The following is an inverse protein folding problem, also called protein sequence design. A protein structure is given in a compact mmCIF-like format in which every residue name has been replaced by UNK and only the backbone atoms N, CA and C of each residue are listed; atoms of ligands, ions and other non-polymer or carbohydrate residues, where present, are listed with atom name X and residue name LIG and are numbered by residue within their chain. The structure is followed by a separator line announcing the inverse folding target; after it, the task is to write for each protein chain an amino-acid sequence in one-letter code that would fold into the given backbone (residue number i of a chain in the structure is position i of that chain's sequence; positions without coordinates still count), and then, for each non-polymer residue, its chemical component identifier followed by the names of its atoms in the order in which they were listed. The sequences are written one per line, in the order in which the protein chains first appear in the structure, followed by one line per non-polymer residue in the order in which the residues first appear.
data_IF_337694648302
#
_entry.id   IF_337694648302
#
_cell.length_a   1.000
_cell.length_b   1.000
_cell.length_c   1.000
_cell.angle_alpha   90.00
_cell.angle_beta   90.00
_cell.angle_gamma   90.00
#
_symmetry.space_group_name_H-M   'P 1'
#
loop_
_entity.id
_entity.type
_entity.pdbx_description
1 polymer ?
#
# COMPACT_ATOMS: atom_id res chain seq x y z
N UNK A 1 -51.47 -40.57 -29.34
CA UNK A 1 -51.44 -40.75 -27.99
C UNK A 1 -50.47 -39.73 -27.34
N UNK A 2 -51.19 -39.33 -26.05
CA UNK A 2 -50.36 -38.17 -24.97
C UNK A 2 -49.35 -37.56 -25.17
N UNK A 3 -49.48 -36.49 -24.48
CA UNK A 3 -48.50 -35.40 -24.57
C UNK A 3 -48.04 -35.93 -22.81
N UNK A 4 -46.44 -34.85 -22.84
CA UNK A 4 -46.16 -33.98 -21.81
C UNK A 4 -44.89 -34.20 -21.27
N UNK A 5 -44.00 -33.05 -20.57
CA UNK A 5 -44.38 -31.57 -20.42
C UNK A 5 -42.66 -31.39 -20.03
N UNK A 6 -42.16 -30.48 -20.77
CA UNK A 6 -41.97 -29.34 -20.61
C UNK A 6 -40.24 -28.56 -19.47
N UNK A 7 -39.21 -28.11 -19.80
CA UNK A 7 -38.55 -26.85 -19.19
C UNK A 7 -38.12 -25.53 -20.34
N UNK A 8 -38.78 -24.82 -20.32
CA UNK A 8 -37.92 -23.29 -19.26
C UNK A 8 -36.72 -22.97 -20.01
N UNK A 9 -36.92 -22.14 -20.68
CA UNK A 9 -35.62 -21.05 -21.22
C UNK A 9 -36.33 -19.56 -20.98
N UNK A 10 -35.35 -18.86 -20.17
CA UNK A 10 -36.21 -17.46 -20.42
C UNK A 10 -35.55 -16.65 -20.96
N UNK A 11 -36.16 -16.20 -22.11
CA UNK A 11 -35.64 -15.21 -22.55
C UNK A 11 -35.82 -13.82 -21.93
N UNK A 12 -34.99 -12.90 -21.88
CA UNK A 12 -35.56 -11.80 -21.50
C UNK A 12 -34.81 -10.38 -22.63
N UNK A 13 -35.47 -9.93 -22.64
CA UNK A 13 -35.80 -8.68 -24.02
C UNK A 13 -34.76 -7.81 -23.70
N UNK A 14 -34.42 -6.50 -24.87
CA UNK A 14 -33.51 -5.69 -25.06
C UNK A 14 -34.51 -4.48 -24.73
N UNK A 15 -33.54 -3.03 -25.10
CA UNK A 15 -34.14 -2.30 -25.79
C UNK A 15 -32.56 -1.59 -26.49
N UNK A 16 -32.36 -1.65 -27.91
CA UNK A 16 -31.81 -1.06 -28.55
C UNK A 16 -32.35 0.77 -28.69
N UNK A 17 -32.00 1.24 -28.07
CA UNK A 17 -32.73 2.82 -28.03
C UNK A 17 -31.61 3.33 -29.55
N UNK A 18 -31.95 3.29 -30.75
CA UNK A 18 -31.62 4.01 -31.80
C UNK A 18 -32.30 5.32 -31.36
N UNK A 19 -31.23 6.47 -32.07
CA UNK A 19 -31.57 7.69 -31.56
C UNK A 19 -31.27 8.15 -32.94
N UNK A 20 -32.17 7.78 -34.19
CA UNK A 20 -31.64 8.61 -35.15
C UNK A 20 -31.54 10.48 -35.55
N UNK A 21 -30.48 10.45 -36.38
CA UNK A 21 -30.23 12.07 -36.95
C UNK A 21 -31.57 12.74 -37.50
N UNK A 22 -32.18 13.63 -37.29
CA UNK A 22 -32.81 14.67 -37.97
C UNK A 22 -31.78 15.89 -37.94
N UNK A 23 -31.75 16.44 -39.64
CA UNK A 23 -31.27 17.46 -39.57
C UNK A 23 -32.64 18.07 -39.79
N UNK A 24 -32.51 19.10 -39.55
CA UNK A 24 -33.47 20.62 -40.00
C UNK A 24 -33.36 21.84 -39.55
N UNK A 25 -32.47 23.31 -40.35
CA UNK A 25 -32.06 24.24 -39.49
C UNK A 25 -33.04 24.84 -39.26
N UNK A 26 -33.03 25.55 -38.07
CA UNK A 26 -33.42 27.36 -37.70
C UNK A 26 -32.43 27.56 -36.57
N UNK A 27 -31.95 28.96 -37.10
CA UNK A 27 -31.36 29.81 -35.98
C UNK A 27 -31.77 29.72 -34.53
N UNK A 28 -31.17 29.61 -33.35
CA UNK A 28 -30.79 30.97 -32.20
C UNK A 28 -29.32 30.37 -31.52
N UNK A 29 -28.79 31.15 -31.07
CA UNK A 29 -27.80 31.21 -29.61
C UNK A 29 -27.12 30.12 -29.01
N UNK A 30 -25.58 30.60 -29.37
CA UNK A 30 -24.48 29.38 -29.06
C UNK A 30 -24.44 29.57 -27.19
N UNK A 31 -25.40 28.56 -26.40
CA UNK A 31 -25.44 28.14 -25.63
C UNK A 31 -23.85 27.16 -24.77
N UNK A 32 -23.57 28.41 -24.44
CA UNK A 32 -22.10 28.14 -23.46
C UNK A 32 -22.72 27.31 -22.69
N UNK A 33 -21.67 26.27 -23.06
CA UNK A 33 -21.84 24.93 -21.77
C UNK A 33 -20.58 25.47 -20.61
N UNK A 34 -20.88 25.01 -19.92
CA UNK A 34 -20.50 25.36 -18.46
C UNK A 34 -19.24 24.28 -18.49
N UNK A 35 -18.35 25.25 -18.38
CA UNK A 35 -16.70 24.50 -18.48
C UNK A 35 -16.96 24.08 -17.00
N UNK A 36 -16.05 22.54 -17.28
CA UNK A 36 -16.52 22.18 -15.92
C UNK A 36 -15.22 22.24 -15.60
N UNK A 37 -14.92 23.09 -14.55
CA UNK A 37 -13.54 23.54 -14.56
C UNK A 37 -13.29 22.36 -13.66
N UNK A 38 -12.23 21.64 -13.97
CA UNK A 38 -11.42 20.58 -13.77
C UNK A 38 -10.46 20.97 -12.73
N UNK A 39 -10.94 21.03 -11.45
CA UNK A 39 -10.66 21.14 -10.43
C UNK A 39 -8.87 20.52 -10.75
N UNK A 40 -8.20 21.31 -10.22
CA UNK A 40 -6.48 20.81 -10.31
C UNK A 40 -6.79 20.09 -9.12
N UNK A 41 -6.63 18.93 -9.46
CA UNK A 41 -6.04 17.53 -8.73
C UNK A 41 -4.95 17.71 -7.87
N UNK A 42 -4.78 18.01 -6.77
CA UNK A 42 -3.96 18.24 -5.79
C UNK A 42 -3.06 16.84 -6.53
N UNK A 43 -1.12 16.52 -7.01
CA UNK A 43 -0.61 15.38 -7.62
C UNK A 43 -0.96 14.75 -6.39
N UNK A 44 -1.11 13.52 -6.50
CA UNK A 44 -1.31 12.51 -5.73
C UNK A 44 -0.18 12.58 -5.15
N UNK A 45 0.01 12.50 -3.54
CA UNK A 45 1.22 12.48 -2.75
C UNK A 45 2.49 11.32 -3.32
N UNK A 46 3.76 11.85 -3.29
CA UNK A 46 4.58 10.52 -3.66
C UNK A 46 4.76 9.35 -3.59
N UNK A 47 3.82 8.29 -4.31
CA UNK A 47 4.15 6.73 -3.79
C UNK A 47 5.40 6.32 -2.91
N UNK A 48 5.31 6.17 -1.89
CA UNK A 48 6.60 6.21 -1.14
C UNK A 48 6.65 4.25 -1.75
N UNK A 49 8.06 4.18 -2.25
CA UNK A 49 8.13 2.60 -3.37
C UNK A 49 9.61 2.71 -1.38
N UNK A 50 9.15 1.19 -1.14
CA UNK A 50 9.64 0.90 -0.16
C UNK A 50 10.01 -1.03 -0.87
N UNK A 51 11.28 -1.49 0.28
CA UNK A 51 10.98 -3.24 0.01
C UNK A 51 9.93 -3.91 0.68
N UNK A 52 8.98 -4.29 -0.25
CA UNK A 52 8.11 -5.12 0.87
C UNK A 52 8.97 -7.09 0.86
N UNK A 53 8.81 -7.42 2.06
CA UNK A 53 9.20 -8.54 2.90
C UNK A 53 8.29 -9.75 2.89
N UNK A 54 8.12 -10.66 1.47
CA UNK A 54 7.62 -11.53 1.63
C UNK A 54 7.47 -12.56 3.03
N UNK A 55 6.96 -13.30 3.14
CA UNK A 55 5.38 -13.47 2.76
C UNK A 55 4.27 -13.00 3.39
N UNK A 56 4.80 -11.82 4.57
CA UNK A 56 3.72 -11.40 5.63
C UNK A 56 4.07 -10.05 5.21
N UNK A 57 4.04 -9.18 4.71
CA UNK A 57 4.25 -8.17 3.95
C UNK A 57 5.42 -7.33 4.88
N UNK A 58 5.84 -7.37 5.38
CA UNK A 58 7.01 -6.08 6.39
C UNK A 58 7.70 -5.54 5.69
N UNK A 59 7.41 -4.18 5.83
CA UNK A 59 8.08 -3.25 5.55
C UNK A 59 9.08 -2.84 5.44
N UNK A 60 10.34 -3.04 4.47
CA UNK A 60 11.63 -2.43 5.27
C UNK A 60 12.14 -0.82 5.15
N UNK A 61 11.53 -0.85 6.25
CA UNK A 61 12.14 0.95 6.76
C UNK A 61 13.67 0.87 6.98
N UNK A 62 14.22 -0.27 7.22
CA UNK A 62 15.71 0.24 7.75
C UNK A 62 16.54 0.31 6.14
N UNK A 63 16.09 -0.02 5.01
CA UNK A 63 16.44 0.24 3.87
C UNK A 63 16.11 1.31 3.27
N UNK A 64 15.33 1.68 3.50
CA UNK A 64 14.30 2.70 3.41
C UNK A 64 14.08 3.14 2.22
N UNK A 65 13.29 4.12 1.90
CA UNK A 65 12.19 4.48 0.83
C UNK A 65 13.14 4.75 -0.82
N UNK A 66 12.90 4.13 -1.75
CA UNK A 66 13.41 4.39 -2.31
C UNK A 66 12.71 5.71 -3.96
N UNK A 67 13.67 6.40 -4.79
CA UNK A 67 13.21 7.37 -5.63
C UNK A 67 12.15 6.69 -6.82
N UNK A 68 12.10 5.34 -6.46
CA UNK A 68 11.69 4.41 -7.81
C UNK A 68 11.51 3.08 -7.67
N UNK A 69 10.87 2.67 -8.52
CA UNK A 69 10.46 1.06 -8.48
C UNK A 69 11.51 0.58 -9.07
N UNK A 70 12.82 1.33 -9.90
CA UNK A 70 13.80 0.88 -10.89
C UNK A 70 14.75 0.89 -10.15
N UNK A 71 15.23 2.05 -8.92
CA UNK A 71 16.03 2.28 -7.79
C UNK A 71 16.28 0.90 -7.35
N UNK A 72 14.74 0.49 -6.68
CA UNK A 72 14.53 -0.12 -5.59
C UNK A 72 14.97 -2.16 -6.30
N UNK A 73 14.78 -2.37 -7.57
CA UNK A 73 14.76 -3.25 -7.85
C UNK A 73 16.30 -3.42 -8.73
N UNK A 74 16.92 -2.34 -8.47
CA UNK A 74 18.33 -2.28 -9.11
C UNK A 74 19.37 -2.86 -7.87
N UNK A 75 18.51 -2.37 -6.65
CA UNK A 75 19.18 -2.95 -5.02
C UNK A 75 19.31 -4.31 -5.49
N UNK A 76 17.82 -4.69 -4.99
CA UNK A 76 17.20 -6.22 -4.71
C UNK A 76 17.96 -6.79 -5.94
N UNK A 77 18.13 -6.61 -6.83
CA UNK A 77 18.87 -7.67 -8.33
C UNK A 77 20.50 -7.55 -7.45
N UNK A 78 21.05 -6.67 -7.35
CA UNK A 78 22.58 -6.48 -6.64
C UNK A 78 22.93 -7.50 -5.74
N UNK A 79 21.67 -8.45 -4.96
CA UNK A 79 21.81 -9.10 -3.99
C UNK A 79 22.81 -10.33 -3.69
N UNK A 80 23.95 -10.94 -3.56
CA UNK A 80 24.35 -12.37 -3.95
C UNK A 80 23.40 -13.81 -4.04
N UNK A 81 22.38 -13.54 -3.21
CA UNK A 81 21.64 -15.01 -3.29
C UNK A 81 20.37 -14.24 -3.69
N UNK A 82 19.93 -13.04 -4.58
CA UNK A 82 19.43 -12.78 -5.70
C UNK A 82 18.74 -14.13 -6.64
N UNK A 83 17.87 -14.03 -6.69
CA UNK A 83 17.20 -15.52 -7.45
C UNK A 83 15.34 -15.00 -7.36
N UNK A 84 15.21 -14.30 -9.04
CA UNK A 84 13.74 -13.94 -9.36
C UNK A 84 12.79 -14.88 -9.72
N UNK A 85 12.64 -16.11 -8.27
CA UNK A 85 12.15 -17.26 -8.63
C UNK A 85 11.56 -16.83 -6.82
N UNK A 86 12.60 -16.94 -5.98
CA UNK A 86 12.60 -16.93 -4.56
C UNK A 86 13.19 -16.05 -3.33
N UNK A 87 13.69 -14.75 -3.73
CA UNK A 87 14.12 -13.79 -2.97
C UNK A 87 12.56 -13.24 -2.58
N UNK A 88 12.90 -12.94 -1.46
CA UNK A 88 11.65 -12.71 -0.30
C UNK A 88 11.23 -11.06 -0.74
N UNK A 89 12.35 -10.50 -1.28
CA UNK A 89 11.99 -8.86 -1.06
C UNK A 89 11.28 -8.19 -2.60
N UNK A 90 10.60 -7.47 -1.97
CA UNK A 90 9.78 -6.95 -3.46
C UNK A 90 9.77 -5.51 -3.10
N UNK A 91 10.41 -4.86 -4.19
CA UNK A 91 10.15 -3.51 -4.54
C UNK A 91 8.66 -3.44 -5.51
N UNK A 92 7.72 -2.47 -4.35
CA UNK A 92 6.94 -1.87 -4.84
C UNK A 92 6.22 -0.36 -4.49
N UNK A 93 5.40 0.28 -4.78
CA UNK A 93 4.74 1.70 -3.84
C UNK A 93 3.86 0.73 -2.94
N UNK A 94 3.61 1.40 -1.76
CA UNK A 94 3.13 0.72 -0.50
C UNK A 94 1.52 1.61 -0.32
N UNK A 95 0.71 1.28 -0.14
CA UNK A 95 -0.54 1.52 0.05
C UNK A 95 -0.71 2.05 1.15
N UNK A 96 -1.43 3.41 1.94
CA UNK A 96 -1.90 4.19 3.35
C UNK A 96 -3.44 3.15 3.22
N UNK A 97 -3.58 3.00 4.23
CA UNK A 97 -2.76 3.01 5.98
C UNK A 97 -1.90 1.60 5.82
N UNK A 98 -0.70 1.70 6.44
CA UNK A 98 0.25 0.61 6.74
C UNK A 98 -0.54 0.19 8.31
N UNK A 99 -0.10 -0.89 8.66
CA UNK A 99 -0.21 -1.54 10.10
C UNK A 99 1.07 -1.99 10.78
N UNK A 100 0.90 -1.16 12.03
CA UNK A 100 2.32 -1.51 12.89
C UNK A 100 1.98 -1.49 14.23
N UNK A 101 3.86 -2.85 14.73
CA UNK A 101 3.27 -2.77 15.84
C UNK A 101 4.32 -1.48 16.70
N UNK A 102 3.83 -0.85 17.81
CA UNK A 102 4.92 -0.47 18.59
C UNK A 102 5.49 -0.74 20.18
N UNK A 103 6.95 -0.84 19.92
CA UNK A 103 7.50 -1.58 20.87
C UNK A 103 8.41 -0.48 21.72
N UNK A 104 8.43 -0.88 22.62
CA UNK A 104 9.29 0.20 24.00
C UNK A 104 9.78 -0.63 24.65
N UNK A 105 11.52 -0.89 24.82
CA UNK A 105 12.13 -1.62 25.59
C UNK A 105 12.45 -1.09 26.85
N UNK A 106 11.65 -1.96 28.24
CA UNK A 106 11.96 -1.26 29.83
C UNK A 106 12.12 0.22 29.59
N UNK A 107 12.73 0.47 30.13
CA UNK A 107 12.72 2.07 30.34
C UNK A 107 13.72 3.26 29.33
N UNK A 108 14.04 2.37 28.19
CA UNK A 108 13.85 3.13 26.86
C UNK A 108 12.99 3.69 27.00
N UNK A 109 13.53 4.95 26.10
CA UNK A 109 12.33 5.93 26.16
C UNK A 109 12.08 6.24 24.25
N UNK A 110 12.82 5.15 23.71
CA UNK A 110 12.93 5.06 22.70
C UNK A 110 11.64 3.88 21.84
N UNK A 111 11.01 4.08 21.25
CA UNK A 111 9.74 3.08 20.18
C UNK A 111 10.66 2.42 19.43
N UNK A 112 10.50 1.33 19.31
CA UNK A 112 11.00 0.57 18.06
C UNK A 112 9.51 0.52 17.40
N UNK A 113 9.36 0.47 15.83
CA UNK A 113 7.98 0.16 15.04
C UNK A 113 8.40 -0.32 14.02
N UNK A 114 7.60 -1.43 13.75
CA UNK A 114 7.08 -2.38 12.74
C UNK A 114 6.52 -2.16 11.91
N UNK A 115 6.08 -2.11 10.57
CA UNK A 115 5.23 -2.12 9.65
C UNK A 115 4.94 -2.90 8.80
N UNK A 116 3.77 -3.29 8.20
CA UNK A 116 2.92 -4.14 7.33
C UNK A 116 2.16 -3.53 6.18
N UNK A 117 1.96 -4.22 5.23
CA UNK A 117 0.69 -3.76 4.15
C UNK A 117 -0.45 -4.16 4.89
N UNK A 118 -0.55 -4.78 5.67
CA UNK A 118 -1.97 -5.06 6.26
C UNK A 118 -2.15 -5.81 7.47
N UNK A 119 -3.13 -5.69 8.61
CA UNK A 119 -3.67 -6.03 9.47
C UNK A 119 -2.70 -7.57 9.55
N UNK A 120 -3.48 -8.23 8.89
CA UNK A 120 -3.23 -9.65 8.52
C UNK A 120 -1.61 -10.44 8.98
N UNK A 121 -1.04 -9.36 7.45
CA UNK A 121 0.74 -9.64 8.31
C UNK A 121 1.27 -9.03 9.17
N UNK A 122 0.83 -8.57 10.02
CA UNK A 122 1.20 -7.64 11.10
C UNK A 122 1.19 -8.44 12.23
N UNK A 123 -0.09 -9.24 12.77
CA UNK A 123 -0.83 -9.97 13.48
C UNK A 123 -0.32 -10.96 13.64
N UNK A 124 0.33 -11.88 12.11
CA UNK A 124 0.83 -13.14 12.17
C UNK A 124 2.53 -13.04 13.13
N UNK A 125 3.36 -11.74 12.50
CA UNK A 125 4.61 -11.74 13.12
C UNK A 125 4.26 -11.04 14.85
N UNK A 126 3.54 -10.58 14.26
CA UNK A 126 3.08 -9.73 16.09
C UNK A 126 2.90 -11.10 17.34
N UNK A 127 2.35 -12.26 17.03
CA UNK A 127 2.08 -13.64 17.43
C UNK A 127 3.54 -14.42 17.80
N UNK A 128 4.48 -14.44 15.96
CA UNK A 128 5.48 -15.16 16.53
C UNK A 128 6.29 -13.97 17.56
N UNK A 129 6.55 -12.84 17.17
CA UNK A 129 7.23 -12.28 18.57
C UNK A 129 6.79 -11.82 20.05
N UNK A 130 5.23 -11.47 20.11
CA UNK A 130 4.72 -11.83 21.69
C UNK A 130 5.12 -13.32 22.53
N UNK A 131 4.96 -14.31 21.68
CA UNK A 131 5.50 -15.38 22.07
C UNK A 131 7.08 -15.35 22.85
N UNK A 132 8.27 -14.42 22.18
CA UNK A 132 8.82 -13.77 22.59
C UNK A 132 8.73 -12.41 23.61
N UNK A 133 8.57 -11.19 23.49
CA UNK A 133 8.50 -10.27 24.01
C UNK A 133 7.59 -10.49 25.30
N UNK A 134 6.56 -11.40 25.70
CA UNK A 134 5.90 -11.86 27.15
C UNK A 134 7.70 -12.59 27.71
N UNK A 135 8.59 -13.14 27.34
CA UNK A 135 9.37 -13.95 28.36
C UNK A 135 11.16 -12.42 28.12
N UNK A 136 10.62 -11.53 27.57
CA UNK A 136 11.61 -10.29 28.05
C UNK A 136 11.42 -8.91 28.69
N UNK A 137 12.13 -7.71 28.13
CA UNK A 137 11.58 -6.44 29.15
C UNK A 137 11.19 -5.91 27.72
N UNK A 138 10.87 -6.45 27.07
CA UNK A 138 9.95 -5.36 25.55
C UNK A 138 8.73 -5.29 25.80
N UNK A 139 7.65 -4.32 25.59
CA UNK A 139 6.52 -4.16 25.85
C UNK A 139 5.86 -3.56 24.86
N UNK A 140 4.27 -4.16 24.31
CA UNK A 140 3.31 -3.47 22.94
C UNK A 140 2.68 -2.44 23.12
N UNK A 141 2.88 -1.39 23.17
CA UNK A 141 2.53 0.23 23.23
C UNK A 141 1.39 0.66 22.05
N UNK A 142 1.21 -0.24 20.79
CA UNK A 142 0.57 0.06 20.34
C UNK A 142 0.51 -0.87 19.33
N UNK A 143 -0.58 -1.78 19.01
CA UNK A 143 -0.96 -3.23 18.58
C UNK A 143 -1.17 -3.38 16.97
N UNK A 144 -0.65 -3.74 15.95
CA UNK A 144 -1.19 -3.24 14.57
C UNK A 144 -2.10 -2.58 14.18
N UNK A 145 -1.85 -1.29 14.63
CA UNK A 145 -2.88 0.00 14.51
C UNK A 145 -2.27 0.61 13.55
N UNK A 146 -3.22 1.18 12.63
CA UNK A 146 -2.92 1.70 11.70
C UNK A 146 -2.58 2.81 11.23
N UNK A 147 -1.07 3.55 10.36
CA UNK A 147 -0.57 4.61 10.87
C UNK A 147 -1.23 5.20 8.83
N UNK A 148 -0.61 6.55 8.86
CA UNK A 148 -0.29 7.03 7.52
C UNK A 148 1.13 6.33 7.33
N UNK A 149 1.59 5.77 6.04
CA UNK A 149 2.97 5.36 5.66
C UNK A 149 4.04 6.92 6.39
N UNK A 150 3.82 7.95 5.50
CA UNK A 150 4.59 9.20 6.49
C UNK A 150 4.73 8.91 7.37
N UNK A 151 3.59 8.97 8.39
CA UNK A 151 3.60 9.03 10.08
C UNK A 151 4.74 7.92 10.09
N UNK A 152 4.37 6.60 9.45
CA UNK A 152 5.39 5.27 10.49
C UNK A 152 6.27 5.52 9.87
N UNK A 153 6.90 6.17 8.78
CA UNK A 153 8.41 6.30 8.23
C UNK A 153 9.08 7.33 9.09
N UNK A 154 8.41 8.42 9.24
CA UNK A 154 9.25 9.50 10.11
C UNK A 154 9.44 8.81 11.95
N UNK A 155 8.35 8.24 11.89
CA UNK A 155 8.84 7.44 13.74
C UNK A 155 9.55 6.94 13.73
N UNK A 156 9.92 6.09 12.47
CA UNK A 156 10.77 4.90 12.28
C UNK A 156 12.27 6.00 11.96
N UNK A 157 12.82 6.52 11.38
CA UNK A 157 13.71 7.56 11.23
C UNK A 157 14.06 8.32 12.78
N UNK A 158 12.93 8.32 13.60
CA UNK A 158 13.38 9.05 15.05
C UNK A 158 13.68 8.21 15.93
N UNK A 159 13.58 6.99 15.64
CA UNK A 159 13.62 5.76 16.47
C UNK A 159 14.78 5.04 16.64
N UNK A 160 15.53 4.79 15.17
CA UNK A 160 16.95 4.74 15.13
C UNK A 160 18.12 5.36 15.97
N UNK A 161 18.65 4.81 16.55
CA UNK A 161 19.90 5.02 16.69
C UNK A 161 20.73 5.96 16.05
N UNK A 162 21.26 6.94 16.39
CA UNK A 162 22.11 7.58 15.34
C UNK A 162 23.42 7.29 15.61
N UNK A 163 23.82 6.76 14.23
CA UNK A 163 24.89 5.68 14.01
C UNK A 163 26.29 6.58 14.24
N UNK A 164 26.78 6.31 15.55
CA UNK A 164 28.29 6.48 16.46
C UNK A 164 29.33 6.25 14.85
N UNK A 165 29.64 7.05 14.26
CA UNK A 165 30.10 7.33 13.08
C UNK A 165 30.47 8.30 11.97
N UNK A 166 29.63 9.43 12.46
CA UNK A 166 29.75 10.78 11.35
C UNK A 166 30.31 12.07 12.08
N UNK A 167 31.93 11.17 12.38
CA UNK A 167 32.74 12.57 12.29
C UNK A 167 33.10 13.15 10.61
N UNK A 168 32.47 13.74 10.52
CA UNK A 168 32.35 15.06 9.56
C UNK A 168 33.82 15.36 9.17
N UNK A 169 34.47 15.36 8.29
CA UNK A 169 35.81 15.85 7.68
C UNK A 169 35.66 17.42 7.35
N UNK A 170 36.97 18.02 7.95
CA UNK A 170 37.35 19.03 6.78
C UNK A 170 37.85 18.67 5.26
#
# INVERSE_FOLDING_TARGET
MRVWFAALGVASLVPLVACTAASTSDETAPQAQPAAIIADAEPPEPELVFINLLPWGEIDFQRGEFPSLGDCNALVRSFPDYSFYTTSERCEPIDDPVHCTVWQDGDDTRVQIDCFKGAGGCEIELTRHDLLAESGTRTVTERCAPFSLADAWGRYQVSEPAEPGSTGTP
#
